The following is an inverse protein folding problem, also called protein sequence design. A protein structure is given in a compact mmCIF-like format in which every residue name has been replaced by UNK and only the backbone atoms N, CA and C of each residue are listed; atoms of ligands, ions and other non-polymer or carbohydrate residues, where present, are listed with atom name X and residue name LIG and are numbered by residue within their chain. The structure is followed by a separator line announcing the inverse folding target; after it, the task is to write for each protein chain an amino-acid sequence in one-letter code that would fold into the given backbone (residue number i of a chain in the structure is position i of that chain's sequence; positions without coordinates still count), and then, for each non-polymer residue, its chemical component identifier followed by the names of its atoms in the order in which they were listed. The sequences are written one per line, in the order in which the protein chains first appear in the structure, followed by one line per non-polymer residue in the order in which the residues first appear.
data_IF_860972572132
#
_entry.id   IF_860972572132
#
_cell.length_a   1.000
_cell.length_b   1.000
_cell.length_c   1.000
_cell.angle_alpha   90.00
_cell.angle_beta   90.00
_cell.angle_gamma   90.00
#
_symmetry.space_group_name_H-M   'P 1'
#
loop_
_entity.id
_entity.type
_entity.pdbx_description
1 polymer ?
#
# COMPACT_ATOMS: atom_id res chain seq x y z
N UNK A 1 22.27 -9.96 -18.41
CA UNK A 1 21.37 -10.28 -17.08
C UNK A 1 20.80 -8.92 -16.67
N UNK A 2 22.16 -7.73 -16.66
CA UNK A 2 21.48 -6.27 -16.30
C UNK A 2 20.27 -5.64 -17.03
N UNK A 3 20.32 -5.97 -17.60
CA UNK A 3 19.24 -5.07 -18.40
C UNK A 3 17.85 -5.75 -18.49
N UNK A 4 17.80 -6.85 -18.28
CA UNK A 4 16.17 -7.12 -17.75
C UNK A 4 15.85 -6.55 -16.23
N UNK A 5 16.88 -6.30 -15.60
CA UNK A 5 16.10 -5.91 -13.91
C UNK A 5 15.78 -4.45 -14.49
N UNK A 6 16.56 -3.94 -14.83
CA UNK A 6 16.29 -2.36 -15.10
C UNK A 6 14.56 -2.18 -15.82
N UNK A 7 14.67 -3.05 -16.91
CA UNK A 7 13.35 -3.07 -17.35
C UNK A 7 11.68 -3.16 -16.04
N UNK A 8 11.76 -4.13 -15.23
CA UNK A 8 11.37 -4.05 -14.77
C UNK A 8 11.11 -3.45 -12.54
N UNK A 9 11.60 -2.43 -12.57
CA UNK A 9 12.27 -1.61 -11.45
C UNK A 9 12.27 -0.15 -11.76
N UNK A 10 11.71 0.47 -12.34
CA UNK A 10 11.75 1.76 -12.91
C UNK A 10 11.11 2.16 -11.43
N UNK A 11 11.89 2.36 -10.32
CA UNK A 11 11.08 3.93 -9.49
C UNK A 11 11.95 5.28 -9.86
N UNK A 12 11.53 5.91 -9.30
CA UNK A 12 11.53 7.39 -9.50
C UNK A 12 12.12 7.69 -7.88
N UNK A 13 12.52 9.12 -7.87
CA UNK A 13 13.07 9.85 -6.88
C UNK A 13 12.24 10.99 -6.91
N UNK A 14 10.82 11.01 -6.18
CA UNK A 14 10.29 12.43 -5.53
C UNK A 14 10.88 13.49 -5.01
N UNK A 15 11.49 13.00 -4.64
CA UNK A 15 12.33 13.87 -3.47
C UNK A 15 13.91 13.75 -2.71
N UNK A 16 14.74 14.61 -2.46
CA UNK A 16 15.84 13.74 -1.60
C UNK A 16 16.83 14.96 -1.09
N UNK A 17 17.67 14.58 0.21
CA UNK A 17 17.95 15.63 0.23
C UNK A 17 19.79 14.92 1.04
N UNK A 18 20.73 15.11 1.53
CA UNK A 18 21.72 14.56 2.51
C UNK A 18 20.80 13.13 3.25
N UNK A 19 19.80 13.52 4.29
CA UNK A 19 19.38 12.59 5.37
C UNK A 19 18.52 11.74 4.69
N UNK A 20 17.75 12.32 3.67
CA UNK A 20 16.85 11.00 3.64
C UNK A 20 16.61 11.29 2.00
N UNK A 21 15.50 10.15 1.41
CA UNK A 21 14.68 10.23 0.00
C UNK A 21 13.37 9.68 0.65
N UNK A 22 12.63 10.36 -1.02
CA UNK A 22 11.35 9.73 -1.00
C UNK A 22 11.08 9.29 -2.44
N UNK A 23 10.64 8.15 -2.43
CA UNK A 23 10.78 6.97 -3.65
C UNK A 23 9.25 6.61 -4.24
N UNK A 24 8.73 6.70 -5.48
CA UNK A 24 7.68 6.40 -5.89
C UNK A 24 8.22 4.88 -6.31
N UNK A 25 7.02 3.86 -5.26
CA UNK A 25 7.47 2.49 -5.36
C UNK A 25 6.51 1.85 -6.61
N UNK A 26 6.73 1.27 -7.87
CA UNK A 26 6.13 0.57 -8.27
C UNK A 26 5.83 -0.67 -7.56
N UNK A 27 4.50 -1.02 -8.72
CA UNK A 27 3.63 -2.72 -8.25
C UNK A 27 4.08 -3.26 -9.24
N UNK A 28 3.86 -4.46 -9.19
CA UNK A 28 4.63 -5.15 -7.67
C UNK A 28 5.80 -5.48 -7.42
N UNK A 29 5.82 -4.65 -6.15
CA UNK A 29 7.50 -4.35 -5.85
C UNK A 29 7.31 -4.99 -4.54
N UNK A 30 8.15 -5.88 -3.55
CA UNK A 30 8.16 -6.14 -2.13
C UNK A 30 9.76 -5.47 -2.04
N UNK A 31 9.57 -4.93 -0.51
CA UNK A 31 10.33 -3.79 0.58
C UNK A 31 11.52 -4.97 0.56
N UNK A 32 11.82 -5.95 1.79
CA UNK A 32 12.58 -6.25 1.69
C UNK A 32 12.80 -7.56 1.53
N UNK A 33 13.92 -8.62 1.13
CA UNK A 33 13.97 -9.75 1.24
C UNK A 33 13.31 -10.40 2.15
N UNK A 34 12.17 -11.55 1.60
CA UNK A 34 11.67 -12.11 2.65
C UNK A 34 12.19 -13.56 2.16
N UNK A 35 12.70 -14.42 3.54
CA UNK A 35 13.33 -15.44 3.68
C UNK A 35 14.40 -15.17 2.65
N UNK A 36 14.60 -17.17 2.18
CA UNK A 36 15.40 -17.05 1.19
C UNK A 36 15.44 -16.97 -0.41
N UNK A 37 14.18 -16.00 -0.94
CA UNK A 37 13.78 -15.71 -2.05
C UNK A 37 15.18 -14.55 -2.91
N UNK A 38 14.82 -15.22 -4.12
CA UNK A 38 16.06 -13.86 -4.74
C UNK A 38 15.26 -13.27 -5.68
N UNK A 39 13.90 -12.78 -4.97
CA UNK A 39 13.00 -11.84 -5.77
C UNK A 39 13.72 -10.18 -5.76
N UNK A 40 13.19 -9.40 -6.47
CA UNK A 40 14.17 -8.22 -6.98
C UNK A 40 13.24 -7.63 -5.69
N UNK A 41 14.24 -6.17 -4.90
CA UNK A 41 13.23 -5.52 -3.56
C UNK A 41 13.88 -4.38 -3.93
N UNK A 42 12.62 -3.39 -3.34
CA UNK A 42 13.02 -2.11 -3.64
C UNK A 42 14.66 -1.82 -2.57
N UNK A 43 15.21 -2.31 -1.63
CA UNK A 43 16.46 -2.42 -0.83
C UNK A 43 17.02 -2.26 -1.71
N UNK A 44 17.20 -4.09 -2.27
CA UNK A 44 18.54 -4.18 -3.18
C UNK A 44 18.06 -3.25 -4.63
N UNK A 45 17.43 -2.61 -5.05
CA UNK A 45 17.59 -1.63 -6.35
C UNK A 45 18.21 -0.25 -5.58
N UNK A 46 17.53 -0.13 -4.36
CA UNK A 46 18.02 1.39 -3.77
C UNK A 46 19.57 1.16 -3.87
N UNK A 47 20.30 -0.37 -3.17
CA UNK A 47 21.60 -0.36 -3.08
C UNK A 47 22.44 -0.48 -4.74
N UNK A 48 21.88 -1.16 -5.17
CA UNK A 48 22.93 -0.89 -6.71
C UNK A 48 22.47 0.26 -7.28
N UNK A 49 21.51 1.41 -7.01
CA UNK A 49 21.05 2.60 -7.23
C UNK A 49 22.03 3.52 -6.76
N UNK A 50 22.53 3.49 -5.37
CA UNK A 50 23.44 4.45 -5.23
C UNK A 50 24.57 3.86 -3.89
N UNK A 51 25.48 3.33 -4.67
CA UNK A 51 26.47 2.02 -3.53
C UNK A 51 27.05 2.51 -2.26
N UNK A 52 27.13 2.37 -1.48
CA UNK A 52 27.70 2.92 -0.07
C UNK A 52 26.89 3.43 0.86
N UNK A 53 25.34 3.34 0.36
CA UNK A 53 24.69 4.03 1.42
C UNK A 53 23.77 3.06 2.05
N UNK A 54 23.43 3.06 3.45
CA UNK A 54 22.23 2.33 3.90
C UNK A 54 21.10 2.81 4.15
N UNK A 55 19.82 2.19 4.17
CA UNK A 55 19.07 2.49 3.15
C UNK A 55 17.62 1.83 4.84
N UNK A 56 17.15 3.02 5.20
CA UNK A 56 16.21 2.36 6.52
C UNK A 56 14.65 2.95 5.99
N UNK A 57 14.05 2.05 5.97
CA UNK A 57 12.16 2.40 5.32
C UNK A 57 11.54 2.72 6.66
N UNK A 58 11.06 4.04 6.82
CA UNK A 58 10.71 4.92 7.39
C UNK A 58 8.89 4.20 7.43
N UNK A 59 8.45 4.31 6.19
CA UNK A 59 6.79 3.65 5.79
C UNK A 59 6.93 2.14 5.23
N UNK A 60 5.96 1.45 5.26
CA UNK A 60 6.13 -0.04 4.55
C UNK A 60 5.04 0.41 3.70
N UNK A 61 5.02 -0.29 2.45
CA UNK A 61 4.27 -0.56 1.64
C UNK A 61 4.01 -1.98 1.05
N UNK A 62 2.72 -2.41 0.79
CA UNK A 62 2.43 -4.24 0.28
C UNK A 62 2.73 -4.14 -0.99
N UNK A 63 3.58 -5.39 -1.26
CA UNK A 63 3.98 -5.74 -2.41
C UNK A 63 3.16 -5.10 -3.73
N UNK A 64 2.45 -5.41 -3.53
CA UNK A 64 0.92 -4.71 -4.68
C UNK A 64 0.72 -3.02 -4.33
N UNK A 65 0.71 -2.72 -3.90
CA UNK A 65 0.48 -1.52 -3.45
C UNK A 65 1.84 -0.26 -3.92
N UNK A 66 1.56 0.65 -4.94
CA UNK A 66 2.49 1.52 -5.58
C UNK A 66 2.14 2.65 -4.55
N UNK A 67 3.61 3.64 -5.02
CA UNK A 67 3.18 5.02 -4.67
C UNK A 67 4.55 5.42 -3.03
N UNK A 68 4.36 6.63 -2.85
CA UNK A 68 5.61 6.86 -1.75
C UNK A 68 6.11 6.46 -0.80
N UNK A 69 6.97 6.24 -0.83
CA UNK A 69 7.76 5.17 0.68
C UNK A 69 9.15 6.62 0.67
N UNK A 70 8.99 6.84 1.59
CA UNK A 70 10.07 8.02 3.03
C UNK A 70 10.70 6.53 3.51
N UNK A 71 12.63 7.01 2.75
CA UNK A 71 13.15 6.08 3.54
C UNK A 71 14.53 7.06 3.66
N UNK A 72 15.03 6.77 4.89
CA UNK A 72 16.78 7.47 6.11
C UNK A 72 17.70 6.97 5.08
N UNK A 73 18.89 7.83 5.11
CA UNK A 73 19.66 7.71 4.45
C UNK A 73 20.70 7.38 5.62
N UNK A 74 20.41 6.64 6.99
CA UNK A 74 21.24 7.01 7.93
C UNK A 74 20.67 6.11 9.09
N UNK A 75 21.03 5.07 10.19
CA UNK A 75 20.15 4.91 11.30
C UNK A 75 19.82 5.79 12.28
N UNK A 76 20.71 6.86 12.45
CA UNK A 76 20.26 8.17 13.13
C UNK A 76 19.29 8.65 12.38
N UNK A 77 19.49 9.10 11.22
CA UNK A 77 18.14 10.08 10.28
C UNK A 77 16.60 8.90 10.39
N UNK A 78 16.62 7.41 10.03
CA UNK A 78 15.71 6.42 10.68
C UNK A 78 15.33 6.70 11.83
N UNK A 79 15.81 6.76 12.92
CA UNK A 79 15.65 6.81 14.76
C UNK A 79 14.43 8.43 14.83
N UNK A 80 15.04 9.37 13.96
CA UNK A 80 14.63 10.65 13.89
C UNK A 80 13.26 10.75 13.36
N UNK A 81 13.03 10.50 11.97
CA UNK A 81 11.92 9.79 11.29
C UNK A 81 10.95 9.09 12.14
N UNK A 82 11.19 8.27 12.47
CA UNK A 82 10.63 7.15 13.15
C UNK A 82 9.90 7.36 14.20
N UNK A 83 10.70 8.21 15.39
CA UNK A 83 9.91 9.23 16.34
C UNK A 83 8.52 9.93 15.75
N UNK A 84 8.93 10.54 14.50
CA UNK A 84 8.26 11.43 14.48
C UNK A 84 7.08 10.76 13.91
N UNK A 85 6.87 9.44 13.30
CA UNK A 85 6.03 8.67 12.45
C UNK A 85 5.16 8.01 13.83
N UNK A 86 5.69 7.91 15.08
CA UNK A 86 5.28 7.57 15.98
C UNK A 86 4.27 8.43 16.95
N UNK A 87 4.48 9.88 16.98
CA UNK A 87 4.08 10.99 17.61
C UNK A 87 2.86 11.41 15.87
N UNK A 88 2.79 11.06 14.72
CA UNK A 88 2.05 11.29 14.02
C UNK A 88 1.91 12.75 13.33
N UNK A 89 3.42 13.18 13.11
CA UNK A 89 3.73 14.02 12.63
C UNK A 89 4.61 14.03 10.85
N UNK A 90 4.13 12.41 11.08
CA UNK A 90 4.46 12.32 9.14
C UNK A 90 3.00 12.17 8.84
N UNK A 91 2.58 12.48 8.09
CA UNK A 91 1.57 12.06 7.33
C UNK A 91 1.53 11.35 5.83
N UNK A 92 0.66 10.62 5.90
CA UNK A 92 0.59 9.93 4.68
C UNK A 92 -1.06 9.89 4.14
N UNK A 93 -1.25 10.45 2.41
CA UNK A 93 -2.48 9.73 2.29
C UNK A 93 -2.42 8.55 0.66
N UNK A 94 -3.41 8.10 0.95
CA UNK A 94 -3.39 7.06 -0.11
C UNK A 94 -4.72 7.54 -1.23
N UNK A 95 -4.98 6.86 -2.07
CA UNK A 95 -6.00 6.85 -2.92
C UNK A 95 -5.98 4.98 -3.00
N UNK A 96 -7.30 4.43 -3.14
CA UNK A 96 -8.28 2.95 -3.02
C UNK A 96 -9.40 3.08 -3.93
N UNK A 97 -9.15 2.38 -5.08
CA UNK A 97 -10.34 2.17 -5.76
C UNK A 97 -10.98 0.67 -5.22
N UNK A 98 -12.41 1.10 -4.73
CA UNK A 98 -13.39 0.44 -4.32
C UNK A 98 -14.73 -0.43 -5.03
N UNK A 99 -15.20 -1.57 -4.44
CA UNK A 99 -16.04 -2.08 -5.14
C UNK A 99 -17.49 -1.98 -4.50
N UNK A 100 -18.59 -1.31 -5.11
CA UNK A 100 -19.87 -0.48 -4.87
C UNK A 100 -19.97 0.81 -4.54
N UNK A 101 -20.71 1.81 -3.97
CA UNK A 101 -20.61 3.07 -3.99
C UNK A 101 -21.15 3.48 -2.38
N UNK A 102 -20.02 3.81 -2.07
CA UNK A 102 -20.20 4.40 -0.35
C UNK A 102 -21.57 5.27 -0.59
N UNK A 103 -22.01 5.28 0.66
CA UNK A 103 -23.38 5.83 1.43
C UNK A 103 -23.23 6.98 1.85
N UNK A 104 -21.69 6.86 2.83
CA UNK A 104 -20.76 8.26 3.23
C UNK A 104 -20.29 9.21 2.62
N UNK A 105 -19.38 10.32 2.97
CA UNK A 105 -18.98 11.19 2.25
C UNK A 105 -17.57 11.31 2.88
N UNK A 106 -17.49 11.05 4.41
CA UNK A 106 -16.45 11.04 5.15
C UNK A 106 -16.81 9.61 6.55
N UNK A 107 -15.94 9.29 7.05
CA UNK A 107 -15.63 8.01 7.68
C UNK A 107 -14.54 8.07 8.57
N UNK A 108 -14.45 8.10 9.91
CA UNK A 108 -13.23 7.40 10.44
C UNK A 108 -13.40 5.76 11.26
N UNK A 109 -12.64 5.27 10.92
CA UNK A 109 -12.59 4.03 10.98
C UNK A 109 -11.38 3.58 12.73
N UNK A 110 -11.99 3.12 13.64
CA UNK A 110 -10.70 3.51 15.12
C UNK A 110 -10.75 1.47 15.00
N UNK A 111 -11.11 0.77 14.26
CA UNK A 111 -11.44 -0.83 14.76
C UNK A 111 -10.10 -1.09 14.97
N UNK A 112 -9.75 -1.85 15.84
CA UNK A 112 -8.48 -2.52 16.07
C UNK A 112 -8.53 -3.68 14.91
N UNK A 113 -6.92 -4.00 15.04
CA UNK A 113 -6.60 -5.06 13.54
C UNK A 113 -6.03 -6.27 14.56
N UNK A 114 -6.33 -7.20 14.10
CA UNK A 114 -5.40 -8.73 14.45
C UNK A 114 -4.96 -9.54 13.58
N UNK A 115 -4.30 -10.72 13.75
CA UNK A 115 -3.97 -11.48 12.69
C UNK A 115 -4.91 -12.31 12.89
N UNK A 116 -5.68 -12.60 11.89
CA UNK A 116 -6.84 -13.72 11.71
C UNK A 116 -6.93 -15.03 12.36
N UNK A 117 -5.82 -15.77 11.98
CA UNK A 117 -5.20 -16.95 12.19
C UNK A 117 -4.74 -16.64 13.55
N UNK A 118 -4.73 -15.92 14.44
CA UNK A 118 -4.51 -15.89 16.04
C UNK A 118 -5.76 -16.00 16.96
N UNK A 119 -7.03 -15.78 16.26
CA UNK A 119 -8.05 -16.20 16.71
C UNK A 119 -9.47 -17.17 15.94
N UNK A 120 -8.90 -17.09 14.59
CA UNK A 120 -9.80 -17.98 14.02
C UNK A 120 -8.74 -18.68 13.06
N UNK A 121 -9.62 -20.14 12.66
CA UNK A 121 -8.66 -20.81 11.46
C UNK A 121 -8.78 -20.26 10.44
N UNK A 122 -7.65 -19.96 10.03
CA UNK A 122 -7.55 -19.05 8.59
C UNK A 122 -6.76 -19.65 7.55
N UNK A 123 -6.96 -20.35 6.28
CA UNK A 123 -5.77 -20.63 5.35
C UNK A 123 -4.88 -19.65 4.71
N UNK A 124 -5.19 -18.23 5.29
CA UNK A 124 -4.80 -17.34 4.67
C UNK A 124 -3.99 -16.93 5.81
N UNK A 125 -2.06 -16.95 5.68
CA UNK A 125 -1.34 -16.62 7.25
C UNK A 125 -1.19 -15.12 7.42
N UNK A 126 -1.20 -14.52 6.52
CA UNK A 126 -0.90 -12.74 6.06
C UNK A 126 -1.89 -12.29 6.55
N UNK A 127 -3.77 -12.85 6.27
CA UNK A 127 -4.84 -12.13 6.63
C UNK A 127 -4.79 -11.64 7.91
N UNK A 128 -5.32 -10.02 8.01
CA UNK A 128 -5.55 -9.56 9.33
C UNK A 128 -7.24 -9.17 9.09
N UNK A 129 -8.27 -8.90 10.81
CA UNK A 129 -9.24 -9.10 10.41
C UNK A 129 -9.56 -7.80 11.74
N UNK A 130 -10.38 -7.14 11.64
CA UNK A 130 -11.16 -6.28 12.83
C UNK A 130 -11.53 -7.30 14.00
N UNK A 131 -10.72 -7.08 15.12
CA UNK A 131 -10.94 -7.71 16.18
C UNK A 131 -10.84 -7.37 17.53
N UNK A 132 -11.41 -7.01 18.74
CA UNK A 132 -11.46 -5.92 19.68
C UNK A 132 -10.03 -5.77 20.46
N UNK A 133 -9.19 -7.21 20.46
CA UNK A 133 -8.41 -7.51 21.06
C UNK A 133 -7.09 -7.27 20.18
N UNK A 134 -7.04 -6.64 19.11
CA UNK A 134 -6.27 -6.07 18.04
C UNK A 134 -5.42 -4.99 18.53
N UNK A 135 -4.75 -4.94 17.91
CA UNK A 135 -3.92 -3.71 18.13
C UNK A 135 -4.27 -2.51 17.36
N UNK A 136 -4.83 -1.15 18.13
CA UNK A 136 -5.39 -0.04 18.01
C UNK A 136 -5.41 0.32 16.33
N UNK A 137 -6.07 0.56 15.53
CA UNK A 137 -5.75 1.36 14.55
C UNK A 137 -6.75 2.23 14.07
N UNK A 138 -6.15 3.30 13.22
CA UNK A 138 -7.20 4.34 12.79
C UNK A 138 -7.20 4.78 11.75
N UNK A 139 -8.22 4.91 10.41
CA UNK A 139 -7.83 5.26 9.28
C UNK A 139 -9.24 6.35 9.02
N UNK A 140 -9.16 7.59 8.34
CA UNK A 140 -10.19 8.57 7.70
C UNK A 140 -9.96 8.19 6.47
N UNK A 141 -11.10 8.18 5.98
CA UNK A 141 -11.84 7.84 4.56
C UNK A 141 -12.49 8.99 4.17
N UNK A 142 -12.23 9.64 2.96
CA UNK A 142 -13.25 10.22 2.05
C UNK A 142 -13.93 9.82 0.92
N UNK A 143 -15.16 9.98 0.38
CA UNK A 143 -15.27 9.64 -1.44
C UNK A 143 -14.61 10.84 -2.01
N UNK A 144 -13.83 10.73 -3.15
CA UNK A 144 -13.68 11.60 -3.81
C UNK A 144 -14.06 11.31 -4.87
N UNK A 145 -15.08 10.38 -5.74
CA UNK A 145 -15.61 10.40 -6.30
C UNK A 145 -16.57 9.21 -6.86
N UNK A 146 -17.59 8.88 -7.29
CA UNK A 146 -18.18 7.20 -8.14
C UNK A 146 -17.63 7.37 -9.67
N UNK A 147 -18.18 5.95 -9.87
CA UNK A 147 -18.19 5.79 -11.55
C UNK A 147 -18.48 4.60 -11.75
N UNK A 148 -18.79 4.11 -13.01
CA UNK A 148 -18.63 2.87 -13.31
C UNK A 148 -18.06 2.23 -14.06
N UNK A 149 -17.75 1.33 -14.28
CA UNK A 149 -16.61 0.50 -15.16
C UNK A 149 -17.42 -1.43 -15.42
N UNK A 150 -17.69 -0.85 -17.06
CA UNK A 150 -18.29 -2.38 -17.27
C UNK A 150 -20.01 -2.70 -16.77
N UNK A 151 -20.37 -1.51 -16.05
CA UNK A 151 -21.61 -1.74 -15.54
C UNK A 151 -21.34 -2.00 -14.19
N UNK A 152 -20.42 -1.99 -13.56
CA UNK A 152 -20.10 -2.63 -12.16
C UNK A 152 -20.00 -0.98 -11.53
N UNK A 153 -20.14 -0.85 -10.15
CA UNK A 153 -20.38 0.28 -9.37
C UNK A 153 -18.64 0.58 -8.86
N UNK A 154 -18.31 1.58 -8.65
CA UNK A 154 -16.94 1.88 -8.20
C UNK A 154 -16.24 3.18 -7.68
N UNK A 155 -15.70 3.22 -6.47
CA UNK A 155 -15.52 4.38 -5.94
C UNK A 155 -14.21 4.80 -5.74
N UNK A 156 -13.75 6.06 -5.92
CA UNK A 156 -12.36 6.15 -5.29
C UNK A 156 -12.49 6.79 -3.88
N UNK A 157 -11.46 5.93 -3.52
CA UNK A 157 -11.42 6.78 -1.84
C UNK A 157 -10.22 7.51 -1.27
N UNK A 158 -10.76 8.59 -0.83
CA UNK A 158 -8.84 9.09 -0.32
C UNK A 158 -8.64 8.52 1.00
N UNK A 159 -7.79 8.02 1.56
CA UNK A 159 -7.57 7.35 2.81
C UNK A 159 -6.14 8.27 3.42
N UNK A 160 -6.58 8.22 4.86
CA UNK A 160 -5.36 8.46 6.03
C UNK A 160 -5.18 8.09 6.84
N UNK A 161 -4.16 7.25 6.88
CA UNK A 161 -3.87 5.81 8.20
C UNK A 161 -3.31 7.01 9.16
N UNK A 162 -3.88 7.45 10.26
CA UNK A 162 -3.22 7.92 11.27
C UNK A 162 -2.02 6.73 12.55
N UNK A 163 -2.10 5.53 11.75
CA UNK A 163 -1.72 4.29 12.39
C UNK A 163 -0.85 3.52 11.05
N UNK A 164 -0.03 2.43 11.48
CA UNK A 164 0.59 1.84 9.87
C UNK A 164 0.39 0.64 10.98
N UNK A 165 -0.90 -0.37 10.62
CA UNK A 165 -0.88 -2.12 11.19
C UNK A 165 -0.46 -2.72 9.39
N UNK A 166 -0.55 -3.74 9.82
CA UNK A 166 -0.22 -4.66 8.55
C UNK A 166 -1.64 -4.37 7.69
N UNK A 167 -1.98 -4.36 6.40
CA UNK A 167 -2.86 -4.09 5.51
C UNK A 167 -4.16 -3.45 6.44
N UNK A 168 -3.49 -2.40 7.09
CA UNK A 168 -4.47 -1.53 7.76
C UNK A 168 -5.98 -1.07 6.74
N UNK A 169 -5.82 -0.16 5.70
CA UNK A 169 -6.37 0.27 4.54
C UNK A 169 -7.81 -0.40 3.97
N UNK A 170 -6.83 -1.89 3.75
CA UNK A 170 -7.65 -2.68 2.93
C UNK A 170 -8.71 -3.77 3.99
N UNK A 171 -7.90 -3.52 5.57
CA UNK A 171 -9.19 -4.67 6.42
C UNK A 171 -10.19 -3.71 6.54
N UNK A 172 -9.89 -2.50 7.00
CA UNK A 172 -10.87 -1.31 7.40
C UNK A 172 -11.82 -0.91 6.31
N UNK A 173 -11.37 -1.36 4.95
CA UNK A 173 -12.36 -1.14 3.60
C UNK A 173 -12.86 -2.26 3.22
N UNK A 174 -12.56 -3.54 3.30
CA UNK A 174 -13.59 -4.72 3.68
C UNK A 174 -14.24 -4.45 5.11
N UNK A 175 -13.93 -3.99 6.61
CA UNK A 175 -14.80 -4.03 7.38
C UNK A 175 -15.94 -3.00 6.84
N UNK A 176 -15.63 -1.87 6.03
CA UNK A 176 -17.00 -0.98 5.82
C UNK A 176 -17.52 -1.81 4.82
N UNK A 177 -17.44 -2.58 4.31
CA UNK A 177 -18.40 -3.50 3.13
C UNK A 177 -18.23 -2.77 1.34
N UNK A 178 -16.59 -2.10 1.45
CA UNK A 178 -15.87 -1.54 0.06
C UNK A 178 -14.72 -2.09 0.13
N UNK A 179 -14.40 -3.59 -0.20
CA UNK A 179 -13.45 -4.41 -0.63
C UNK A 179 -12.65 -3.39 -1.51
N UNK A 180 -11.19 -3.06 -1.45
CA UNK A 180 -10.16 -3.09 -2.48
C UNK A 180 -10.46 -3.89 -3.92
N UNK A 181 -10.67 -3.08 -4.98
CA UNK A 181 -10.77 -3.91 -6.15
C UNK A 181 -9.13 -4.35 -7.05
N UNK A 182 -9.57 -5.50 -6.85
CA UNK A 182 -7.95 -6.41 -7.58
C UNK A 182 -7.35 -6.91 -6.22
N UNK A 183 -7.88 -6.75 -4.80
CA UNK A 183 -7.31 -7.35 -3.34
C UNK A 183 -8.07 -8.26 -2.94
N UNK A 184 -7.13 -9.42 -3.70
CA UNK A 184 -7.06 -11.47 -3.52
C UNK A 184 -7.49 -12.04 -2.00
N UNK A 185 -6.82 -10.63 -1.15
CA UNK A 185 -6.78 -11.28 0.48
C UNK A 185 -8.25 -10.87 0.56
N UNK A 186 -8.70 -9.73 0.52
CA UNK A 186 -10.08 -9.35 1.09
C UNK A 186 -10.76 -8.92 0.47
N UNK A 187 -11.26 -8.89 -0.81
CA UNK A 187 -12.06 -9.32 -1.60
C UNK A 187 -12.51 -10.62 -1.64
N UNK A 188 -13.84 -11.28 -2.32
CA UNK A 188 -14.02 -12.55 -2.29
C UNK A 188 -13.84 -13.86 -1.54
N UNK A 189 -13.42 -13.15 0.27
CA UNK A 189 -13.66 -13.48 0.95
C UNK A 189 -12.16 -14.44 1.46
N UNK A 190 -11.17 -14.00 0.35
CA UNK A 190 -9.68 -14.33 0.19
C UNK A 190 -9.64 -15.60 -0.73
N UNK A 191 -10.85 -15.98 -1.18
CA UNK A 191 -11.01 -17.09 -2.42
C UNK A 191 -9.71 -16.69 -3.53
N UNK A 192 -10.06 -15.48 -4.05
CA UNK A 192 -9.08 -14.97 -5.04
C UNK A 192 -8.02 -15.77 -5.12
N UNK A 193 -7.05 -15.33 -3.65
CA UNK A 193 -5.98 -15.75 -3.51
C UNK A 193 -5.34 -17.11 -2.91
N UNK A 194 -6.67 -17.71 -2.44
CA UNK A 194 -6.45 -19.26 -2.69
C UNK A 194 -6.03 -19.60 -4.26
N UNK A 195 -6.64 -19.40 -4.68
CA UNK A 195 -7.09 -19.47 -6.11
C UNK A 195 -5.57 -19.34 -7.10
N UNK A 196 -5.49 -18.22 -6.61
CA UNK A 196 -3.69 -17.51 -7.30
C UNK A 196 -2.73 -18.26 -6.87
N UNK A 197 -2.99 -18.65 -5.72
CA UNK A 197 -1.51 -19.91 -5.50
C UNK A 197 -1.62 -21.14 -5.86
N UNK A 198 -2.59 -21.17 -6.10
CA UNK A 198 -2.45 -22.62 -6.74
C UNK A 198 -2.68 -23.16 -8.51
N UNK A 199 -2.83 -21.85 -9.07
CA UNK A 199 -3.31 -21.88 -10.70
C UNK A 199 -2.25 -20.62 -10.74
N UNK A 200 -2.03 -19.66 -10.47
CA UNK A 200 -1.71 -17.93 -10.94
C UNK A 200 -2.75 -17.71 -11.32
N UNK A 201 -2.47 -16.45 -12.20
CA UNK A 201 -3.39 -15.57 -13.06
C UNK A 201 -4.18 -16.78 -14.45
N UNK A 202 -5.19 -16.85 -14.23
CA UNK A 202 -5.80 -17.39 -14.83
C UNK A 202 -7.02 -16.26 -15.21
N UNK A 203 -7.66 -16.23 -16.56
CA UNK A 203 -8.46 -15.48 -17.34
C UNK A 203 -10.23 -15.30 -16.38
N UNK A 204 -10.69 -16.12 -15.37
CA UNK A 204 -11.80 -16.07 -14.61
C UNK A 204 -11.64 -15.02 -13.28
N UNK A 205 -9.85 -15.61 -12.91
CA UNK A 205 -9.04 -15.18 -11.99
C UNK A 205 -9.13 -13.49 -12.18
N UNK A 206 -8.92 -13.06 -13.36
CA UNK A 206 -8.88 -11.92 -13.88
C UNK A 206 -9.79 -10.97 -14.11
N UNK A 207 -10.90 -11.64 -14.99
CA UNK A 207 -12.72 -11.16 -14.98
C UNK A 207 -12.90 -11.36 -13.51
N UNK A 208 -13.28 -11.88 -12.40
CA UNK A 208 -13.20 -11.64 -11.31
C UNK A 208 -12.37 -10.65 -10.41
N UNK A 209 -11.09 -10.64 -10.70
CA UNK A 209 -10.57 -9.05 -9.89
C UNK A 209 -10.46 -8.19 -10.84
N UNK A 210 -11.04 -7.79 -11.89
CA UNK A 210 -10.81 -6.57 -12.30
C UNK A 210 -9.96 -5.80 -12.94
N UNK A 211 -8.16 -6.57 -11.80
CA UNK A 211 -7.08 -5.63 -12.15
C UNK A 211 -6.56 -7.01 -11.26
N UNK A 212 -5.03 -6.99 -11.45
CA UNK A 212 -4.19 -8.05 -11.66
C UNK A 212 -3.56 -7.87 -9.83
N UNK A 213 -3.40 -6.66 -9.56
CA UNK A 213 -3.19 -6.03 -8.27
C UNK A 213 -4.07 -4.93 -7.42
N UNK A 214 -4.02 -5.20 -6.57
CA UNK A 214 -4.84 -3.87 -5.24
C UNK A 214 -4.89 -2.77 -5.86
N UNK A 215 -5.67 -2.37 -6.00
CA UNK A 215 -6.01 -0.79 -6.12
C UNK A 215 -5.81 0.17 -5.19
N UNK A 216 -4.59 0.40 -4.60
CA UNK A 216 -3.98 0.79 -3.19
C UNK A 216 -2.63 1.68 -3.97
N UNK A 217 -3.07 3.50 -3.80
CA UNK A 217 -1.65 3.52 -4.10
C UNK A 217 -1.30 4.37 -3.37
N UNK A 218 -0.07 4.77 -2.18
CA UNK A 218 0.14 5.77 -1.47
C UNK A 218 0.59 7.02 -2.23
N UNK A 219 -0.45 8.01 -2.31
CA UNK A 219 -0.54 8.78 -3.05
C UNK A 219 0.82 10.08 -2.73
N UNK A 220 0.57 10.08 -1.12
CA UNK A 220 1.69 11.41 -0.58
C UNK A 220 2.12 11.50 0.69
N UNK A 221 3.30 12.20 1.29
CA UNK A 221 3.41 12.27 2.50
C UNK A 221 4.18 13.74 3.07
N UNK A 222 3.79 13.94 3.69
CA UNK A 222 3.56 15.58 3.93
C UNK A 222 4.44 15.28 5.72
N UNK A 223 5.51 16.22 5.98
CA UNK A 223 6.75 16.24 7.51
C UNK A 223 7.13 17.58 7.65
N UNK A 224 7.67 17.51 8.65
CA UNK A 224 8.70 19.15 9.24
C UNK A 224 10.29 18.47 9.00
N UNK A 225 11.04 18.84 8.18
CA UNK A 225 12.33 18.62 8.39
C UNK A 225 13.32 19.71 8.79
N UNK A 226 14.22 19.90 8.94
CA UNK A 226 14.87 21.24 9.78
C UNK A 226 14.49 22.37 9.77
N UNK A 227 13.28 22.88 9.87
CA UNK A 227 12.34 23.82 9.78
C UNK A 227 11.42 24.67 8.83
N UNK A 228 11.91 23.53 7.15
CA UNK A 228 11.16 23.32 6.00
C UNK A 228 9.74 22.52 6.29
N UNK A 229 8.05 22.55 5.84
CA UNK A 229 7.59 21.07 5.39
C UNK A 229 8.15 20.70 4.09
N UNK A 230 8.05 19.61 4.37
CA UNK A 230 8.21 18.35 3.22
C UNK A 230 6.94 17.89 2.65
N UNK A 231 6.97 18.15 0.96
CA UNK A 231 5.53 17.28 0.61
C UNK A 231 5.99 16.95 -0.46
N UNK A 232 5.84 15.11 -0.81
CA UNK A 232 5.86 15.05 -1.89
C UNK A 232 4.57 14.04 -2.32
N UNK A 233 4.70 14.27 -3.84
CA UNK A 233 2.89 13.23 -4.37
C UNK A 233 3.50 12.35 -5.30
N UNK A 234 3.03 11.25 -5.41
CA UNK A 234 3.30 10.12 -6.19
C UNK A 234 2.03 10.18 -7.48
N UNK A 235 1.98 10.63 -8.24
CA UNK A 235 0.58 10.26 -9.42
C UNK A 235 0.06 8.51 -9.30
N UNK A 236 -1.33 8.96 -9.55
CA UNK A 236 -2.31 7.58 -9.71
C UNK A 236 -1.40 6.88 -11.34
N UNK A 237 -0.81 5.68 -10.90
CA UNK A 237 -0.54 4.67 -11.95
C UNK A 237 -1.89 4.70 -13.45
N UNK A 238 -0.77 4.96 -14.24
CA UNK A 238 -2.14 4.76 -15.43
C UNK A 238 -2.97 3.37 -15.62
N UNK A 239 -2.64 2.65 -14.91
CA UNK A 239 -3.64 0.87 -14.97
C UNK A 239 -4.61 1.54 -13.61
N UNK A 240 -4.63 2.41 -12.93
CA UNK A 240 -5.69 2.52 -12.20
C UNK A 240 -6.43 3.93 -12.32
N UNK A 241 -5.53 4.93 -13.24
CA UNK A 241 -6.40 6.25 -13.96
C UNK A 241 -7.26 5.25 -14.89
N UNK A 242 -6.73 4.57 -16.30
CA UNK A 242 -7.34 4.17 -16.79
C UNK A 242 -8.57 3.32 -16.48
N UNK A 243 -8.69 2.57 -15.38
CA UNK A 243 -10.20 1.67 -15.13
C UNK A 243 -10.94 2.74 -14.72
N UNK A 244 -10.57 4.17 -14.04
CA UNK A 244 -11.77 4.96 -13.68
C UNK A 244 -12.13 5.58 -14.38
N UNK A 245 -11.85 5.34 -16.03
CA UNK A 245 -12.62 5.94 -17.10
C UNK A 245 -12.84 4.97 -18.15
N UNK A 246 -12.86 3.75 -17.60
CA UNK A 246 -13.43 2.51 -19.07
C UNK A 246 -14.81 2.52 -18.95
#
# INVERSE_FOLDING_TARGET
MSLRIAARTNFSVLKECEDWLIVDKPAPLIMHPTGKSDEVTLLGVLKDAIPGVEFFFVNRLDRETSGCVLVAKSSSVARKLGKMMGRREIKKSYQAIVSGWPDWKEVCVTEPIRRKGEFEESEIWVKQAVHPEGKASETGFRLEGIFKNGGDRFAMIGCEPRTGRTHQIRVHLEYLGYPIVGDKIYSDQGRAYLDFLEKGWTAELFERMRLDRQALHAKGVIFGWKGKVIEAQSLLPNELESFCIA
#
